data_IF_319684660529
#
_entry.id   IF_319684660529
#
_cell.length_a   1.000
_cell.length_b   1.000
_cell.length_c   1.000
_cell.angle_alpha   90.00
_cell.angle_beta   90.00
_cell.angle_gamma   90.00
#
_symmetry.space_group_name_H-M   'P 1'
#
loop_
_entity.id
_entity.type
_entity.pdbx_description
1 polymer ?
#
# COMPACT_ATOMS: atom_id res chain seq x y z
N UNK A 1 30.78 45.21 -1.22
CA UNK A 1 29.56 45.72 0.66
C UNK A 1 29.02 44.57 1.29
N UNK A 2 30.42 43.81 2.03
CA UNK A 2 29.78 42.51 2.66
C UNK A 2 30.40 42.87 3.70
N UNK A 3 30.36 43.91 4.42
CA UNK A 3 30.44 44.18 5.77
C UNK A 3 29.91 45.20 6.96
N UNK A 4 28.86 45.71 6.43
CA UNK A 4 27.77 46.58 7.25
C UNK A 4 26.43 45.61 7.42
N UNK A 5 26.66 44.00 7.28
CA UNK A 5 25.24 43.57 7.92
C UNK A 5 25.35 42.28 9.10
N UNK A 6 26.30 43.11 9.82
CA UNK A 6 26.63 41.95 11.17
C UNK A 6 26.69 42.60 12.56
N UNK A 7 26.04 43.97 12.85
CA UNK A 7 25.78 44.68 13.83
C UNK A 7 24.54 45.49 13.74
N UNK A 8 23.17 44.32 14.00
CA UNK A 8 22.19 44.74 14.27
C UNK A 8 21.21 43.77 14.21
N UNK A 9 21.66 42.94 15.36
CA UNK A 9 21.11 41.63 15.75
C UNK A 9 21.70 41.94 17.56
N UNK A 10 21.20 42.76 18.17
CA UNK A 10 20.80 42.33 19.47
C UNK A 10 20.28 43.55 20.02
N UNK A 11 19.39 43.10 20.94
CA UNK A 11 18.55 44.06 21.93
C UNK A 11 16.79 44.55 21.33
N UNK A 12 15.89 43.44 21.83
CA UNK A 12 14.53 43.92 22.11
C UNK A 12 13.81 44.41 20.90
N UNK A 13 12.21 44.17 21.16
CA UNK A 13 11.39 42.95 21.83
C UNK A 13 10.13 43.44 21.88
N UNK A 14 9.38 42.86 21.14
CA UNK A 14 7.86 43.17 21.02
C UNK A 14 6.64 44.48 20.42
N UNK A 15 5.85 43.97 19.29
CA UNK A 15 4.77 44.39 19.50
C UNK A 15 3.86 43.93 18.29
N UNK A 16 2.92 43.57 18.39
CA UNK A 16 2.03 43.08 17.43
C UNK A 16 1.61 44.08 16.50
N UNK A 17 0.81 44.09 15.34
CA UNK A 17 0.74 45.25 14.05
C UNK A 17 -0.65 44.24 12.91
N UNK A 18 -1.61 43.63 13.31
CA UNK A 18 -2.78 43.37 12.59
C UNK A 18 -2.86 44.44 11.43
N UNK A 19 -3.32 44.20 10.41
CA UNK A 19 -4.67 44.96 9.06
C UNK A 19 -3.75 46.15 8.38
N UNK A 20 -3.84 45.77 7.41
CA UNK A 20 -4.07 46.70 6.31
C UNK A 20 -3.27 46.52 5.10
N UNK A 21 -3.59 45.76 3.77
CA UNK A 21 -3.62 45.69 2.46
C UNK A 21 -5.37 45.04 1.73
N UNK A 22 -5.56 46.38 0.94
CA UNK A 22 -6.01 45.86 -0.27
C UNK A 22 -6.13 47.76 -1.02
N UNK A 23 -5.41 47.77 -2.07
CA UNK A 23 -5.95 48.30 -3.02
C UNK A 23 -4.17 49.10 -3.94
N UNK A 24 -3.68 48.24 -5.04
CA UNK A 24 -3.38 49.48 -6.23
C UNK A 24 -2.97 48.35 -7.32
N UNK A 25 -3.67 48.37 -8.53
CA UNK A 25 -3.81 47.95 -9.78
C UNK A 25 -4.47 48.12 -10.35
N UNK A 26 -4.87 49.37 -11.38
CA UNK A 26 -5.70 49.81 -12.58
C UNK A 26 -4.72 50.93 -12.96
N UNK A 27 -4.46 50.74 -14.49
CA UNK A 27 -3.86 51.78 -15.40
C UNK A 27 -3.11 51.26 -16.14
N UNK A 28 -3.13 50.40 -17.94
CA UNK A 28 -2.03 51.16 -18.32
C UNK A 28 -2.70 50.17 -19.56
N UNK A 29 -3.55 50.78 -20.12
CA UNK A 29 -4.29 50.59 -21.57
C UNK A 29 -3.49 51.71 -22.39
N UNK A 30 -2.56 51.89 -23.38
CA UNK A 30 -2.03 52.59 -24.14
C UNK A 30 -1.47 51.78 -25.75
N UNK A 31 -2.73 53.02 -26.75
CA UNK A 31 -3.13 52.44 -28.26
C UNK A 31 -1.85 51.66 -29.18
N UNK A 32 -1.60 51.13 -29.92
CA UNK A 32 -0.73 51.39 -31.16
C UNK A 32 -2.22 51.06 -32.76
N UNK A 33 -1.78 52.03 -33.97
CA UNK A 33 -2.60 52.33 -34.48
C UNK A 33 -1.43 51.66 -36.17
N UNK A 34 -2.23 51.05 -37.20
CA UNK A 34 -1.11 50.55 -38.15
C UNK A 34 -0.65 51.42 -39.63
N UNK A 35 0.42 51.10 -39.69
CA UNK A 35 1.19 51.97 -40.72
C UNK A 35 1.01 51.51 -42.30
N UNK A 36 0.66 52.27 -43.35
CA UNK A 36 0.59 51.43 -44.45
C UNK A 36 1.20 51.08 -45.67
N UNK A 37 0.70 50.23 -46.38
CA UNK A 37 2.12 49.69 -47.42
C UNK A 37 2.08 50.50 -48.75
N UNK A 38 3.25 50.28 -48.99
CA UNK A 38 3.39 50.94 -50.34
C UNK A 38 4.31 49.58 -51.38
N UNK A 39 3.84 49.76 -52.93
CA UNK A 39 4.28 49.07 -53.46
C UNK A 39 5.69 48.32 -54.13
N UNK A 40 6.01 46.83 -54.56
CA UNK A 40 6.89 46.25 -55.29
C UNK A 40 7.25 47.00 -56.51
N UNK A 41 8.94 47.06 -56.79
CA UNK A 41 9.35 47.21 -57.73
C UNK A 41 9.90 45.77 -58.15
N UNK A 42 10.11 45.63 -59.80
CA UNK A 42 10.53 44.03 -60.24
C UNK A 42 12.17 44.28 -60.46
N UNK A 43 12.64 42.90 -60.63
CA UNK A 43 14.14 42.47 -61.18
C UNK A 43 15.41 42.37 -60.75
N UNK A 44 16.06 41.36 -60.52
CA UNK A 44 17.11 40.46 -60.88
C UNK A 44 16.51 38.79 -60.26
N UNK A 45 16.82 37.99 -61.20
CA UNK A 45 16.95 36.39 -61.27
C UNK A 45 18.49 36.71 -60.72
N UNK A 46 18.42 35.62 -59.81
CA UNK A 46 19.91 35.10 -59.09
C UNK A 46 19.83 33.41 -59.82
N UNK A 47 21.03 33.27 -60.72
CA UNK A 47 20.95 31.34 -60.92
C UNK A 47 22.11 30.94 -59.96
N UNK A 48 21.47 31.11 -58.38
CA UNK A 48 21.96 29.64 -57.79
C UNK A 48 20.86 28.67 -56.95
N UNK A 49 19.87 28.21 -58.08
CA UNK A 49 19.07 27.09 -57.21
C UNK A 49 20.03 25.89 -57.26
N UNK A 50 20.09 25.08 -56.18
CA UNK A 50 20.98 23.18 -56.31
C UNK A 50 19.60 22.78 -56.53
N UNK A 51 19.81 21.84 -57.82
CA UNK A 51 18.68 20.35 -57.71
C UNK A 51 18.41 19.99 -56.82
N UNK A 52 17.38 20.28 -56.13
CA UNK A 52 16.32 19.02 -55.24
C UNK A 52 16.64 17.67 -55.27
N UNK A 53 17.23 16.78 -54.73
CA UNK A 53 16.51 15.40 -55.06
C UNK A 53 15.17 15.05 -55.46
N UNK A 54 15.20 13.79 -55.64
CA UNK A 54 13.42 13.47 -55.79
C UNK A 54 13.17 12.96 -54.78
N UNK A 55 11.95 13.61 -54.68
CA UNK A 55 10.73 13.26 -53.10
C UNK A 55 11.42 12.07 -52.81
N UNK A 56 11.30 11.62 -51.91
CA UNK A 56 10.92 10.24 -51.04
C UNK A 56 9.72 9.71 -50.90
N UNK A 57 9.27 8.59 -51.46
CA UNK A 57 7.59 8.22 -51.39
C UNK A 57 7.07 8.35 -49.84
N UNK A 58 5.84 8.89 -50.28
CA UNK A 58 4.71 9.70 -49.09
C UNK A 58 5.00 8.50 -47.70
N UNK A 59 5.66 8.61 -46.93
CA UNK A 59 5.69 7.70 -45.81
C UNK A 59 4.11 7.74 -45.25
N UNK A 60 3.40 6.62 -45.15
CA UNK A 60 1.99 6.64 -45.01
C UNK A 60 2.00 7.60 -43.15
N UNK A 61 1.07 8.52 -43.74
CA UNK A 61 0.95 9.33 -42.57
C UNK A 61 0.07 8.40 -41.40
N UNK A 62 0.53 8.65 -40.24
CA UNK A 62 -0.76 8.16 -39.17
C UNK A 62 -1.86 7.69 -38.91
N UNK A 63 -2.70 7.11 -38.95
CA UNK A 63 -4.07 7.18 -39.12
C UNK A 63 -4.64 7.64 -37.52
N UNK A 64 -5.02 8.77 -37.36
CA UNK A 64 -6.10 8.77 -35.97
C UNK A 64 -6.65 7.36 -35.44
N UNK A 65 -6.60 7.16 -34.10
CA UNK A 65 -6.79 5.86 -33.02
C UNK A 65 -8.27 6.50 -32.98
N UNK A 66 -9.71 5.59 -33.23
CA UNK A 66 -10.85 5.71 -33.06
C UNK A 66 -10.72 5.14 -31.41
N UNK A 67 -11.11 5.59 -30.37
CA UNK A 67 -11.10 5.31 -29.15
C UNK A 67 -12.51 3.87 -28.81
N UNK A 68 -12.57 3.35 -28.26
CA UNK A 68 -13.50 1.92 -27.51
C UNK A 68 -13.60 2.38 -26.09
N UNK A 69 -12.74 2.58 -25.20
CA UNK A 69 -12.92 2.65 -23.98
C UNK A 69 -12.13 3.71 -23.78
N UNK A 70 -12.53 4.17 -22.17
CA UNK A 70 -11.53 5.34 -21.60
C UNK A 70 -11.63 4.64 -20.24
N UNK A 71 -10.09 4.67 -19.54
CA UNK A 71 -10.15 4.22 -18.20
C UNK A 71 -9.45 5.49 -17.38
N UNK A 72 -9.98 4.81 -16.30
CA UNK A 72 -8.61 5.63 -15.16
C UNK A 72 -7.41 4.87 -15.34
N UNK A 73 -6.35 5.10 -14.50
CA UNK A 73 -5.06 4.40 -14.30
C UNK A 73 -5.61 3.21 -13.24
N UNK A 74 -4.67 2.21 -13.39
CA UNK A 74 -5.08 0.63 -12.60
C UNK A 74 -6.88 0.25 -12.44
N UNK A 75 -7.91 1.09 -13.45
CA UNK A 75 -9.09 0.81 -13.37
C UNK A 75 -9.10 -0.52 -14.20
N UNK A 76 -9.48 -1.91 -13.72
CA UNK A 76 -10.08 -2.74 -14.26
C UNK A 76 -11.55 -2.67 -15.22
N UNK A 77 -10.91 -3.27 -16.64
CA UNK A 77 -11.67 -3.55 -18.08
C UNK A 77 -11.97 -5.07 -18.22
N UNK A 78 -12.86 -5.55 -18.28
CA UNK A 78 -13.48 -6.95 -18.60
C UNK A 78 -13.61 -6.74 -19.96
N UNK A 79 -12.45 -7.60 -20.72
CA UNK A 79 -12.76 -7.97 -22.17
C UNK A 79 -13.51 -9.14 -22.60
N UNK A 80 -13.92 -9.01 -23.39
CA UNK A 80 -14.77 -10.29 -24.72
C UNK A 80 -15.03 -9.79 -25.84
N UNK A 81 -14.81 -11.61 -26.34
CA UNK A 81 -14.41 -11.65 -28.07
C UNK A 81 -16.15 -11.05 -28.61
N UNK A 82 -16.37 -10.86 -29.69
CA UNK A 82 -17.87 -11.20 -30.37
C UNK A 82 -17.48 -12.61 -30.87
N UNK A 83 -16.49 -13.18 -31.29
CA UNK A 83 -16.32 -14.84 -31.60
C UNK A 83 -16.18 -15.88 -30.69
N UNK A 84 -17.05 -16.74 -30.51
CA UNK A 84 -16.61 -17.84 -29.51
C UNK A 84 -15.62 -18.95 -30.02
N UNK A 85 -14.45 -18.99 -29.25
CA UNK A 85 -13.70 -20.18 -29.72
C UNK A 85 -13.01 -21.53 -29.02
N UNK A 86 -12.13 -22.14 -29.42
CA UNK A 86 -11.46 -23.33 -28.20
C UNK A 86 -10.41 -22.28 -27.60
N UNK A 87 -9.97 -21.55 -27.92
CA UNK A 87 -8.72 -21.14 -27.36
C UNK A 87 -8.44 -19.56 -27.69
N UNK A 88 -7.88 -18.57 -26.73
CA UNK A 88 -8.36 -17.10 -26.57
C UNK A 88 -6.45 -16.53 -26.65
N UNK A 89 -5.91 -15.74 -27.60
CA UNK A 89 -4.74 -14.98 -27.02
C UNK A 89 -5.18 -13.60 -26.91
N UNK A 90 -4.86 -13.03 -25.76
CA UNK A 90 -4.68 -11.23 -25.78
C UNK A 90 -3.49 -10.98 -25.90
N UNK A 91 -3.24 -9.85 -26.25
CA UNK A 91 -1.81 -9.25 -26.16
C UNK A 91 -2.62 -7.44 -26.97
N UNK A 92 -1.47 -6.70 -26.08
CA UNK A 92 -1.53 -5.32 -26.02
C UNK A 92 -0.07 -4.43 -26.64
N UNK A 93 -0.16 -3.60 -27.41
CA UNK A 93 0.52 -2.62 -27.67
C UNK A 93 0.56 -1.20 -27.02
N UNK A 94 1.35 -0.24 -26.80
CA UNK A 94 0.75 1.03 -26.09
C UNK A 94 1.58 2.55 -27.27
N UNK A 95 0.81 2.92 -27.31
CA UNK A 95 0.87 4.35 -27.76
C UNK A 95 0.99 5.99 -27.73
N UNK A 96 1.95 6.35 -27.58
CA UNK A 96 2.30 7.73 -26.68
C UNK A 96 1.13 9.02 -27.52
N UNK A 97 1.03 8.68 -28.79
CA UNK A 97 0.34 10.27 -29.46
C UNK A 97 -1.09 9.74 -30.10
N UNK A 98 -2.04 8.30 -29.87
CA UNK A 98 -2.93 8.33 -30.51
C UNK A 98 -2.71 8.10 -32.02
N UNK A 99 -1.61 7.89 -32.35
CA UNK A 99 -0.83 7.06 -33.50
C UNK A 99 -0.60 5.83 -33.69
N UNK A 100 -1.07 5.00 -34.65
CA UNK A 100 -0.61 3.64 -34.83
C UNK A 100 1.25 4.13 -35.42
N UNK A 101 1.83 3.04 -34.66
CA UNK A 101 3.40 2.88 -35.45
C UNK A 101 2.99 1.55 -35.42
N UNK A 102 4.48 0.69 -35.81
CA UNK A 102 5.26 -0.46 -35.38
C UNK A 102 5.09 -0.51 -34.19
N UNK A 103 4.30 -1.76 -33.53
CA UNK A 103 4.67 -1.66 -32.22
C UNK A 103 4.74 -2.97 -31.49
N UNK A 104 5.69 -3.30 -30.67
CA UNK A 104 5.70 -5.11 -30.13
C UNK A 104 4.89 -5.17 -29.38
N UNK A 105 3.88 -6.22 -29.63
CA UNK A 105 2.30 -6.56 -28.72
C UNK A 105 3.31 -7.18 -27.46
N UNK A 106 2.71 -7.17 -26.33
CA UNK A 106 3.06 -8.00 -25.16
C UNK A 106 1.50 -8.83 -25.01
N UNK A 107 1.95 -10.11 -25.00
CA UNK A 107 0.82 -10.77 -24.67
C UNK A 107 0.29 -11.01 -23.07
N UNK A 108 -0.78 -10.86 -22.54
CA UNK A 108 -1.25 -10.42 -21.57
C UNK A 108 -2.37 -11.97 -20.88
N UNK A 109 -3.13 -12.45 -21.61
CA UNK A 109 -3.79 -13.31 -21.14
C UNK A 109 -4.10 -14.56 -22.30
N UNK A 110 -4.50 -15.71 -22.05
CA UNK A 110 -4.94 -16.85 -22.86
C UNK A 110 -6.23 -17.16 -22.44
N UNK A 111 -7.06 -16.29 -21.76
CA UNK A 111 -8.47 -16.77 -20.68
C UNK A 111 -9.61 -16.18 -22.07
N UNK A 112 -10.72 -16.78 -21.72
CA UNK A 112 -11.91 -16.69 -22.76
C UNK A 112 -12.31 -14.69 -22.32
N UNK A 113 -12.31 -14.50 -21.45
CA UNK A 113 -13.10 -13.10 -20.99
C UNK A 113 -11.66 -12.71 -19.96
N UNK A 114 -10.62 -11.93 -20.34
CA UNK A 114 -9.77 -11.72 -19.36
C UNK A 114 -9.93 -10.41 -19.01
N UNK A 115 -9.19 -9.82 -18.11
CA UNK A 115 -9.73 -8.20 -17.49
C UNK A 115 -7.82 -7.78 -17.55
N UNK A 116 -8.31 -6.74 -18.02
CA UNK A 116 -6.61 -5.88 -18.94
C UNK A 116 -7.01 -4.36 -17.49
N UNK A 117 -5.70 -3.89 -17.53
CA UNK A 117 -5.24 -3.11 -16.46
C UNK A 117 -3.87 -2.23 -16.97
N UNK A 118 -4.00 -1.18 -16.58
CA UNK A 118 -2.11 -0.44 -16.28
C UNK A 118 -2.53 0.80 -15.89
N UNK A 119 -1.27 1.26 -15.43
CA UNK A 119 -1.10 2.33 -14.54
C UNK A 119 -0.13 3.47 -15.51
N UNK A 120 0.07 3.19 -16.53
CA UNK A 120 0.67 4.32 -17.78
C UNK A 120 -0.86 5.09 -18.18
N UNK A 121 -0.50 6.35 -17.99
CA UNK A 121 -1.74 6.99 -19.54
C UNK A 121 -1.14 6.90 -20.56
N UNK A 122 -2.40 6.57 -21.75
CA UNK A 122 -1.80 6.32 -23.10
C UNK A 122 -3.03 5.85 -24.33
N UNK A 123 -2.62 5.03 -25.18
CA UNK A 123 -3.64 4.53 -25.66
C UNK A 123 -2.57 3.21 -25.81
N UNK A 124 -3.88 2.28 -25.65
CA UNK A 124 -3.32 0.69 -25.95
C UNK A 124 -4.28 0.26 -26.70
N UNK A 125 -3.88 -0.52 -27.76
CA UNK A 125 -4.36 -1.39 -28.98
C UNK A 125 -4.47 -2.13 -28.41
N UNK A 126 -5.72 -2.95 -27.69
CA UNK A 126 -5.67 -4.61 -27.62
C UNK A 126 -5.90 -5.53 -28.75
N UNK A 127 -5.52 -6.33 -29.20
CA UNK A 127 -5.53 -8.13 -30.21
C UNK A 127 -6.04 -8.82 -29.49
N UNK A 128 -7.30 -9.63 -29.72
CA UNK A 128 -7.68 -10.88 -29.51
C UNK A 128 -7.38 -11.79 -30.97
N UNK A 129 -6.92 -12.95 -30.60
CA UNK A 129 -7.02 -13.89 -31.42
C UNK A 129 -7.34 -14.43 -30.60
N UNK A 130 -8.77 -15.13 -31.46
CA UNK A 130 -9.42 -16.60 -31.04
C UNK A 130 -9.38 -17.78 -32.49
N UNK A 131 -9.04 -18.74 -31.31
CA UNK A 131 -9.02 -20.19 -32.49
C UNK A 131 -10.36 -20.79 -32.81
N UNK A 132 -11.06 -20.82 -34.03
CA UNK A 132 -12.23 -21.74 -34.34
C UNK A 132 -11.76 -22.80 -34.42
N UNK A 133 -12.88 -23.65 -35.21
CA UNK A 133 -12.67 -25.39 -35.94
C UNK A 133 -12.28 -25.01 -37.01
N UNK A 134 -12.01 -24.31 -37.70
CA UNK A 134 -11.42 -24.09 -38.81
C UNK A 134 -10.49 -22.76 -38.88
N UNK A 135 -10.70 -22.05 -38.43
CA UNK A 135 -9.97 -20.42 -38.76
C UNK A 135 -9.32 -19.62 -37.48
N UNK A 136 -8.74 -18.72 -37.13
CA UNK A 136 -8.23 -17.48 -36.19
C UNK A 136 -8.64 -16.33 -36.56
N UNK A 137 -9.96 -15.61 -35.59
CA UNK A 137 -10.43 -14.72 -35.81
C UNK A 137 -9.51 -13.63 -34.98
N UNK A 138 -9.35 -12.48 -35.79
CA UNK A 138 -8.89 -11.32 -34.37
C UNK A 138 -9.76 -10.31 -34.61
N UNK A 139 -10.04 -9.82 -33.43
CA UNK A 139 -10.23 -8.22 -33.11
C UNK A 139 -9.95 -7.32 -32.59
N UNK A 140 -9.94 -5.96 -32.39
CA UNK A 140 -8.81 -5.45 -31.90
C UNK A 140 -9.67 -4.09 -31.33
N UNK A 141 -9.22 -3.38 -29.91
CA UNK A 141 -10.29 -2.29 -28.87
C UNK A 141 -8.90 -1.59 -28.86
N UNK A 142 -9.37 0.06 -28.90
CA UNK A 142 -8.76 1.28 -28.42
C UNK A 142 -9.02 1.30 -27.48
N UNK A 143 -8.18 1.29 -26.29
CA UNK A 143 -8.41 1.47 -24.38
C UNK A 143 -7.36 3.49 -24.51
N UNK A 144 -8.24 3.91 -24.19
CA UNK A 144 -7.75 5.43 -24.00
C UNK A 144 -7.50 5.32 -22.23
N UNK A 145 -6.45 5.68 -22.20
CA UNK A 145 -6.09 5.83 -20.30
C UNK A 145 -5.48 6.84 -20.38
N UNK A 146 -6.68 7.79 -19.37
CA UNK A 146 -6.25 9.19 -18.55
C UNK A 146 -5.87 9.62 -17.82
N UNK A 147 -5.13 10.17 -17.27
CA UNK A 147 -3.99 10.70 -15.97
C UNK A 147 -4.87 12.23 -15.89
N UNK A 148 -5.86 12.59 -16.11
CA UNK A 148 -5.91 13.68 -16.18
C UNK A 148 -7.68 13.50 -15.08
N UNK A 149 -8.32 12.56 -15.23
CA UNK A 149 -9.31 12.37 -13.99
C UNK A 149 -9.48 10.68 -12.68
N UNK A 150 -7.76 11.16 -12.53
CA UNK A 150 -7.32 10.10 -11.00
C UNK A 150 -9.06 10.33 -10.07
N UNK A 151 -9.74 9.45 -9.98
CA UNK A 151 -11.30 9.43 -8.71
C UNK A 151 -10.48 8.31 -7.76
N UNK A 152 -9.90 7.55 -7.95
CA UNK A 152 -9.08 6.37 -6.87
C UNK A 152 -8.00 7.25 -6.12
N UNK A 153 -8.02 6.88 -4.91
CA UNK A 153 -7.15 7.59 -3.80
C UNK A 153 -5.93 5.85 -3.48
N UNK A 154 -5.04 6.61 -3.44
CA UNK A 154 -3.82 5.64 -3.09
C UNK A 154 -3.53 4.99 -2.49
N UNK A 155 -4.26 5.35 -0.91
CA UNK A 155 -4.23 5.37 -0.12
C UNK A 155 -5.43 4.12 0.37
N UNK A 156 -5.94 3.36 1.77
CA UNK A 156 -6.64 2.46 2.03
C UNK A 156 -8.10 3.46 2.01
N UNK A 157 -9.04 2.44 1.87
CA UNK A 157 -10.13 3.23 0.98
C UNK A 157 -11.19 2.18 2.23
N UNK A 158 -10.99 0.95 2.69
CA UNK A 158 -11.90 0.18 3.27
C UNK A 158 -11.11 -1.03 4.03
N UNK A 159 -11.72 -1.19 5.15
CA UNK A 159 -11.10 -2.03 6.48
C UNK A 159 -12.21 -3.16 6.30
N UNK A 160 -12.26 -4.37 5.86
CA UNK A 160 -12.84 -5.82 5.99
C UNK A 160 -12.77 -6.73 6.81
N UNK A 161 -11.58 -7.20 8.21
CA UNK A 161 -11.72 -7.45 9.22
C UNK A 161 -10.66 -6.55 10.37
N UNK A 162 -11.30 -6.80 11.56
CA UNK A 162 -10.11 -6.40 12.24
C UNK A 162 -9.80 -7.54 13.41
N UNK A 163 -8.97 -8.02 13.50
CA UNK A 163 -9.03 -9.56 15.14
C UNK A 163 -7.70 -9.22 15.73
N UNK A 164 -7.45 -8.23 16.58
CA UNK A 164 -6.89 -8.48 17.35
C UNK A 164 -6.28 -9.54 18.54
N UNK A 165 -5.08 -9.86 18.56
CA UNK A 165 -4.92 -10.81 19.44
C UNK A 165 -4.99 -10.08 21.04
N UNK A 166 -4.96 -10.64 22.58
CA UNK A 166 -4.68 -9.91 23.51
C UNK A 166 -3.64 -8.98 23.73
N UNK A 167 -3.82 -7.67 23.98
CA UNK A 167 -2.45 -6.90 24.47
C UNK A 167 -2.73 -5.13 25.26
N UNK A 168 -2.04 -4.63 25.36
CA UNK A 168 -1.85 -3.70 26.48
C UNK A 168 -2.22 -2.73 25.70
N UNK A 169 -2.93 -2.27 24.48
CA UNK A 169 -3.41 -1.20 23.66
C UNK A 169 -4.73 -1.74 23.11
N UNK A 170 -4.91 -2.60 23.30
CA UNK A 170 -6.12 -3.59 22.61
C UNK A 170 -7.57 -2.93 23.70
N UNK A 171 -8.65 -2.48 22.87
CA UNK A 171 -9.92 -1.71 23.30
C UNK A 171 -9.61 -0.41 23.37
N UNK A 172 -8.24 0.21 23.13
CA UNK A 172 -7.69 1.86 23.34
C UNK A 172 -7.24 1.91 21.71
N UNK A 173 -6.63 1.48 21.04
CA UNK A 173 -6.24 1.62 19.68
C UNK A 173 -6.51 0.42 18.58
N UNK A 174 -7.85 0.54 18.14
CA UNK A 174 -9.23 1.66 18.36
C UNK A 174 -9.56 1.74 20.15
N UNK A 175 -10.08 2.55 19.80
CA UNK A 175 -10.95 2.59 21.05
C UNK A 175 -12.14 2.07 20.96
N UNK A 176 -12.75 0.98 21.92
CA UNK A 176 -13.89 0.84 21.74
C UNK A 176 -15.05 0.79 22.60
N UNK A 177 -15.56 0.98 22.63
CA UNK A 177 -17.15 1.72 23.27
C UNK A 177 -18.07 0.69 23.76
N UNK A 178 -18.57 0.84 24.48
CA UNK A 178 -19.80 -0.34 24.93
C UNK A 178 -21.26 -0.05 24.41
N UNK A 179 -21.18 -1.18 23.31
CA UNK A 179 -22.55 -0.78 22.59
C UNK A 179 -22.47 -0.89 21.01
N UNK A 180 -20.92 -0.54 20.87
CA UNK A 180 -20.92 -0.63 19.14
C UNK A 180 -20.78 -1.55 18.46
N UNK A 181 -21.36 -1.56 17.20
CA UNK A 181 -21.07 -2.54 16.27
C UNK A 181 -19.79 -3.24 15.80
N UNK A 182 -19.89 -4.20 15.26
CA UNK A 182 -18.65 -4.53 14.24
C UNK A 182 -17.98 -3.72 13.23
N UNK A 183 -19.58 -3.07 12.57
CA UNK A 183 -19.29 -2.27 11.61
C UNK A 183 -18.90 -1.16 12.01
N UNK A 184 -19.48 -0.10 13.18
CA UNK A 184 -18.88 1.00 13.49
C UNK A 184 -17.06 1.05 13.92
N UNK A 185 -16.34 -0.20 14.78
CA UNK A 185 -15.96 -0.41 14.89
C UNK A 185 -14.60 -0.44 13.37
N UNK A 186 -14.94 -0.99 12.71
CA UNK A 186 -14.26 -1.16 11.22
C UNK A 186 -14.19 0.42 10.84
N UNK A 187 -15.45 0.99 11.12
CA UNK A 187 -15.50 2.50 10.60
C UNK A 187 -14.55 3.46 11.48
N UNK A 188 -14.15 2.93 12.20
CA UNK A 188 -13.48 3.56 13.64
C UNK A 188 -11.86 3.44 13.36
N UNK A 189 -12.05 1.95 12.83
CA UNK A 189 -10.40 1.47 12.33
C UNK A 189 -10.12 2.19 11.13
N UNK A 190 -10.52 1.90 10.24
CA UNK A 190 -10.58 2.81 8.66
C UNK A 190 -10.21 4.42 9.16
N UNK A 191 -11.54 4.90 9.91
CA UNK A 191 -10.78 6.45 9.87
C UNK A 191 -9.07 7.07 10.79
N UNK A 192 -8.58 5.68 11.32
CA UNK A 192 -7.04 6.39 11.69
C UNK A 192 -6.50 6.03 11.20
N UNK A 193 -6.35 4.68 10.11
CA UNK A 193 -5.09 4.27 9.34
C UNK A 193 -6.00 4.88 7.55
N UNK A 194 -6.82 4.98 7.08
CA UNK A 194 -7.39 5.25 5.89
C UNK A 194 -7.15 7.24 5.42
N UNK A 195 -6.68 6.81 4.14
CA UNK A 195 -6.82 8.00 3.96
C UNK A 195 -5.17 8.67 3.73
N UNK A 196 -4.78 9.92 3.94
CA UNK A 196 -3.90 10.83 4.79
C UNK A 196 -3.46 10.14 6.47
N UNK A 197 -4.51 9.56 7.09
CA UNK A 197 -4.30 9.61 8.17
C UNK A 197 -2.98 8.61 9.16
N UNK A 198 -2.37 9.16 9.72
CA UNK A 198 -0.94 8.64 10.42
C UNK A 198 -0.99 7.58 12.10
N UNK A 199 -2.65 7.44 12.30
CA UNK A 199 -2.46 7.26 13.47
C UNK A 199 -2.75 5.52 13.59
N UNK A 200 -2.04 5.16 14.55
CA UNK A 200 -1.67 3.60 14.90
C UNK A 200 -3.41 2.61 15.29
N UNK A 201 -3.23 1.59 14.61
CA UNK A 201 -4.08 0.69 15.58
C UNK A 201 -3.61 -0.32 15.75
N UNK A 202 -3.42 -1.30 16.63
CA UNK A 202 -3.14 -2.34 17.45
C UNK A 202 -3.02 -3.60 17.22
N UNK A 203 -2.46 -4.56 17.00
CA UNK A 203 -2.52 -5.90 16.59
C UNK A 203 -3.11 -6.67 17.82
N UNK A 204 -2.20 -6.43 18.59
CA UNK A 204 -1.60 -7.29 20.01
C UNK A 204 -0.95 -8.34 20.04
N UNK A 205 -0.81 -9.51 20.69
CA UNK A 205 0.18 -10.55 20.53
C UNK A 205 -0.09 -11.08 19.45
N UNK A 206 0.62 -12.13 19.27
CA UNK A 206 0.96 -13.05 18.26
C UNK A 206 0.17 -13.57 17.23
N UNK A 207 -0.55 -13.60 16.07
CA UNK A 207 -1.61 -13.65 14.89
C UNK A 207 -3.01 -12.68 15.31
N UNK A 208 -2.73 -11.45 15.94
CA UNK A 208 -3.75 -10.14 15.89
C UNK A 208 -3.45 -9.69 14.58
N UNK A 209 -4.54 -9.29 13.78
CA UNK A 209 -4.70 -9.07 12.42
C UNK A 209 -5.83 -8.20 12.08
N UNK A 210 -4.98 -7.50 11.00
CA UNK A 210 -6.02 -6.15 9.90
C UNK A 210 -5.98 -7.17 8.60
N UNK A 211 -7.56 -6.55 8.48
CA UNK A 211 -7.33 -7.04 6.39
C UNK A 211 -8.20 -5.96 5.90
N UNK A 212 -7.23 -4.98 5.24
CA UNK A 212 -7.84 -3.60 4.58
C UNK A 212 -7.82 -4.03 2.74
N UNK A 213 -8.13 -2.62 1.89
CA UNK A 213 -8.11 -2.66 0.69
C UNK A 213 -8.20 -1.73 0.05
N UNK A 214 -7.94 -1.70 -1.42
CA UNK A 214 -7.94 -0.28 -2.05
C UNK A 214 -8.92 0.24 -2.57
N UNK A 215 -9.90 1.29 -3.64
CA UNK A 215 -10.79 1.28 -4.09
C UNK A 215 -10.36 0.99 -6.01
N UNK A 216 -9.09 -0.09 -5.74
CA UNK A 216 -8.67 0.50 -7.05
C UNK A 216 -8.00 -0.94 -6.75
N UNK A 217 -7.18 -1.95 -7.81
CA UNK A 217 -6.07 -2.95 -7.77
C UNK A 217 -4.85 -2.18 -7.94
N UNK A 218 -4.00 -3.11 -7.16
CA UNK A 218 -2.47 -2.50 -6.44
C UNK A 218 -2.05 -3.37 -7.75
N UNK A 219 -1.36 -3.08 -9.17
CA UNK A 219 -0.56 -3.71 -9.45
C UNK A 219 1.13 -4.65 -9.06
N UNK A 220 1.28 -5.83 -9.46
CA UNK A 220 2.58 -6.23 -9.25
C UNK A 220 3.70 -5.71 -10.68
N UNK A 221 4.35 -5.19 -10.16
CA UNK A 221 4.95 -4.16 -11.13
C UNK A 221 6.55 -4.54 -10.43
N UNK A 222 7.73 -4.02 -11.25
CA UNK A 222 9.22 -4.25 -10.71
C UNK A 222 9.72 -3.13 -10.12
N UNK A 223 10.03 -4.22 -8.61
CA UNK A 223 10.30 -3.17 -7.22
C UNK A 223 9.00 -3.10 -6.94
N UNK A 224 9.11 -2.57 -5.36
CA UNK A 224 7.93 -2.20 -3.95
C UNK A 224 6.68 -1.66 -4.79
N UNK A 225 5.84 -2.25 -4.57
CA UNK A 225 4.17 -1.90 -5.47
C UNK A 225 3.71 -1.06 -3.95
N UNK A 226 3.53 -1.89 -2.68
CA UNK A 226 3.07 -1.02 -1.61
C UNK A 226 3.95 -0.34 -0.59
N UNK A 227 3.67 0.71 0.29
CA UNK A 227 4.30 1.00 1.47
C UNK A 227 2.83 0.67 2.65
N UNK A 228 3.61 -0.01 3.74
CA UNK A 228 2.90 -0.32 4.89
C UNK A 228 3.76 0.15 5.72
N UNK A 229 3.45 0.89 6.31
CA UNK A 229 3.63 2.06 7.76
C UNK A 229 3.19 1.08 9.61
N UNK A 230 4.52 1.32 10.20
CA UNK A 230 4.41 1.23 12.06
C UNK A 230 4.48 1.94 12.67
N UNK A 231 4.74 1.83 14.09
CA UNK A 231 5.09 2.74 14.82
C UNK A 231 6.80 2.51 14.95
N UNK A 232 7.40 1.60 14.40
CA UNK A 232 8.77 1.40 14.61
C UNK A 232 9.54 2.43 15.16
N UNK A 233 10.37 2.54 15.73
CA UNK A 233 11.69 3.16 16.19
C UNK A 233 12.81 1.91 16.50
N UNK A 234 14.34 2.85 16.57
CA UNK A 234 15.58 2.30 16.86
C UNK A 234 15.16 0.94 17.98
N UNK A 235 15.31 -0.23 17.32
CA UNK A 235 15.55 -1.30 18.38
C UNK A 235 13.95 -1.23 19.03
N UNK A 236 12.99 -0.93 19.07
CA UNK A 236 11.41 -1.57 18.74
C UNK A 236 10.90 -2.70 17.86
N UNK A 237 11.65 -3.22 17.00
CA UNK A 237 11.12 -3.71 15.93
C UNK A 237 9.73 -5.07 16.39
N UNK A 238 8.78 -4.51 16.40
CA UNK A 238 7.36 -5.72 16.58
C UNK A 238 6.87 -5.92 14.92
N UNK A 239 7.45 -6.98 14.66
CA UNK A 239 7.33 -7.30 13.02
C UNK A 239 6.33 -7.95 12.81
N UNK A 240 5.11 -7.42 11.86
CA UNK A 240 4.29 -8.01 10.87
C UNK A 240 4.33 -8.38 9.58
N UNK A 241 3.67 -9.56 9.90
CA UNK A 241 4.00 -10.49 8.13
C UNK A 241 2.86 -9.83 7.69
N UNK A 242 2.85 -9.54 6.44
CA UNK A 242 1.09 -9.08 5.12
C UNK A 242 1.46 -10.58 4.36
N UNK A 243 0.55 -10.71 4.60
CA UNK A 243 -0.85 -11.05 3.25
C UNK A 243 -1.29 -10.77 2.08
N UNK A 244 -1.56 -10.85 1.05
CA UNK A 244 -1.93 -10.41 0.19
C UNK A 244 -3.07 -11.31 -0.79
N UNK A 245 -4.21 -10.89 -1.32
CA UNK A 245 -5.07 -11.27 -2.06
C UNK A 245 -5.64 -10.89 -3.36
N UNK A 246 -6.11 -11.28 -4.70
CA UNK A 246 -6.32 -10.64 -5.88
C UNK A 246 -7.67 -11.37 -5.61
N UNK A 247 -8.95 -10.02 -5.66
CA UNK A 247 -10.30 -10.53 -6.08
C UNK A 247 -10.71 -11.27 -7.35
N UNK A 248 -10.76 -12.74 -7.41
CA UNK A 248 -10.58 -13.55 -8.62
C UNK A 248 -11.94 -14.04 -9.10
N UNK A 249 -12.58 -13.62 -8.17
CA UNK A 249 -13.76 -14.20 -8.66
C UNK A 249 -15.27 -12.36 -8.51
N UNK A 250 -14.14 -11.58 -8.64
CA UNK A 250 -14.90 -10.18 -8.75
C UNK A 250 -15.74 -9.52 -7.73
N UNK A 251 -16.42 -10.56 -6.33
CA UNK A 251 -17.12 -10.08 -5.42
C UNK A 251 -17.07 -8.68 -4.64
N UNK A 252 -15.76 -8.28 -4.53
CA UNK A 252 -15.37 -7.12 -3.40
C UNK A 252 -15.10 -7.91 -2.41
N UNK A 253 -15.09 -9.20 -1.82
CA UNK A 253 -14.85 -9.20 -0.57
C UNK A 253 -13.40 -10.11 -0.42
N UNK A 254 -12.92 -10.49 0.93
CA UNK A 254 -11.17 -10.95 0.49
C UNK A 254 -11.50 -12.52 1.07
N UNK A 255 -12.37 -13.21 -0.09
CA UNK A 255 -12.93 -15.00 0.37
C UNK A 255 -11.74 -15.90 -0.69
N UNK A 256 -10.59 -14.90 -1.63
CA UNK A 256 -9.88 -15.37 -2.99
C UNK A 256 -8.61 -15.95 -1.81
N UNK A 257 -8.17 -16.70 -2.37
CA UNK A 257 -6.38 -17.75 -1.79
C UNK A 257 -5.61 -16.50 -1.54
N UNK A 258 -4.96 -16.55 -0.04
CA UNK A 258 -4.21 -15.38 0.04
C UNK A 258 -2.71 -15.80 -0.03
N UNK A 259 -1.86 -15.14 -0.15
CA UNK A 259 -0.31 -15.01 -0.47
C UNK A 259 0.07 -14.40 0.24
N UNK A 260 1.23 -14.99 1.25
CA UNK A 260 2.24 -14.71 2.23
C UNK A 260 3.33 -13.72 1.20
N UNK A 261 3.74 -12.69 1.55
CA UNK A 261 4.98 -11.93 1.47
C UNK A 261 6.23 -12.30 2.16
N UNK A 262 7.09 -12.83 1.50
CA UNK A 262 8.23 -13.29 2.20
C UNK A 262 9.01 -12.03 2.63
N UNK A 263 9.18 -12.27 3.65
CA UNK A 263 10.71 -11.49 3.97
C UNK A 263 12.02 -12.01 4.33
N UNK A 264 12.95 -11.22 5.30
CA UNK A 264 14.39 -11.96 5.40
C UNK A 264 14.58 -12.99 6.33
N UNK A 265 13.17 -13.40 7.61
CA UNK A 265 13.27 -14.23 7.94
C UNK A 265 12.18 -15.80 7.72
N UNK A 266 11.85 -15.45 6.66
CA UNK A 266 11.00 -16.58 6.16
C UNK A 266 11.94 -17.89 5.48
N UNK A 267 12.75 -18.50 6.76
CA UNK A 267 13.79 -19.29 6.65
C UNK A 267 13.87 -20.05 7.71
N UNK A 268 13.82 -22.00 7.47
CA UNK A 268 13.99 -22.79 8.95
C UNK A 268 15.57 -22.15 9.27
N UNK A 269 16.03 -22.51 10.35
CA UNK A 269 14.75 -22.58 11.57
C UNK A 269 14.74 -20.66 12.11
N UNK A 270 14.41 -19.67 11.29
CA UNK A 270 14.21 -18.56 11.61
C UNK A 270 12.31 -18.29 11.88
N UNK A 271 11.69 -19.02 11.06
CA UNK A 271 9.95 -19.11 11.20
C UNK A 271 9.91 -20.05 11.10
N UNK A 272 8.29 -20.76 12.32
CA UNK A 272 7.38 -22.05 12.53
C UNK A 272 6.45 -21.39 11.92
N UNK A 273 6.39 -22.06 10.23
CA UNK A 273 5.10 -22.20 9.19
C UNK A 273 3.82 -22.94 10.13
N UNK A 274 2.68 -22.51 9.77
CA UNK A 274 1.52 -22.94 10.04
C UNK A 274 1.11 -23.32 11.68
N UNK A 275 1.97 -22.77 12.55
CA UNK A 275 1.90 -22.00 13.96
C UNK A 275 0.77 -21.48 14.58
N UNK A 276 -0.18 -21.81 15.52
CA UNK A 276 -1.94 -21.73 15.85
C UNK A 276 -1.24 -21.37 17.28
N UNK A 277 -2.47 -20.28 18.14
CA UNK A 277 -2.24 -20.06 19.05
C UNK A 277 -3.53 -20.11 19.33
N UNK A 278 -4.03 -20.28 20.69
CA UNK A 278 -5.07 -20.27 21.42
C UNK A 278 -5.13 -19.27 22.36
N UNK A 279 -5.80 -18.48 22.14
CA UNK A 279 -6.31 -17.23 23.47
C UNK A 279 -7.22 -17.40 24.88
N UNK A 280 -7.28 -17.12 25.88
CA UNK A 280 -8.39 -17.68 27.19
C UNK A 280 -8.97 -16.24 27.67
N UNK A 281 -10.32 -16.08 27.46
CA UNK A 281 -11.00 -15.03 28.39
C UNK A 281 -10.52 -14.46 29.69
N UNK A 282 -9.89 -13.62 30.38
CA UNK A 282 -9.13 -13.61 31.75
C UNK A 282 -10.41 -13.98 32.57
N UNK A 283 -10.79 -14.76 33.46
CA UNK A 283 -11.07 -15.26 34.74
C UNK A 283 -11.46 -14.00 35.70
N UNK A 284 -12.45 -13.49 35.67
CA UNK A 284 -13.00 -11.93 36.15
C UNK A 284 -12.85 -12.02 37.85
N UNK A 285 -13.18 -13.44 38.69
CA UNK A 285 -13.19 -13.96 40.15
C UNK A 285 -12.03 -14.68 40.10
N UNK A 286 -10.46 -15.03 39.12
CA UNK A 286 -9.15 -15.19 39.74
C UNK A 286 -8.59 -14.32 40.30
N UNK A 287 -7.45 -14.32 41.44
CA UNK A 287 -6.89 -13.42 42.24
C UNK A 287 -5.62 -13.17 41.71
N UNK A 288 -5.39 -11.52 41.37
CA UNK A 288 -4.03 -11.90 40.38
C UNK A 288 -2.97 -12.48 40.65
N UNK A 289 -1.77 -12.54 39.90
CA UNK A 289 -0.89 -13.43 40.57
C UNK A 289 0.40 -12.53 40.06
N UNK A 290 0.53 -11.78 41.24
CA UNK A 290 1.84 -10.63 41.38
C UNK A 290 3.10 -10.99 40.71
N UNK A 291 4.53 -10.76 40.03
CA UNK A 291 5.13 -10.82 39.88
C UNK A 291 6.25 -10.20 41.06
N UNK A 292 7.00 -10.93 41.69
CA UNK A 292 8.03 -10.62 42.43
C UNK A 292 9.22 -9.53 42.22
N UNK A 293 9.54 -10.22 40.82
CA UNK A 293 10.34 -9.68 40.16
C UNK A 293 10.35 -7.91 39.74
N UNK A 294 9.21 -7.83 38.79
CA UNK A 294 8.96 -7.29 37.79
C UNK A 294 7.35 -6.40 38.74
N UNK A 295 7.76 -5.60 39.74
CA UNK A 295 6.54 -4.86 40.67
C UNK A 295 5.47 -3.97 39.56
N UNK A 296 5.98 -4.31 38.07
CA UNK A 296 4.77 -3.25 36.98
C UNK A 296 3.83 -4.15 36.72
N UNK A 297 3.86 -5.74 36.88
CA UNK A 297 3.17 -6.63 36.49
C UNK A 297 1.58 -7.01 37.55
N UNK A 298 1.05 -6.42 37.26
CA UNK A 298 -0.38 -6.33 38.45
C UNK A 298 -1.04 -8.10 38.29
N UNK A 299 -0.96 -8.83 36.82
CA UNK A 299 -1.11 -10.19 37.20
C UNK A 299 -0.27 -10.55 35.95
N UNK A 300 0.76 -11.71 36.15
CA UNK A 300 1.48 -12.41 35.87
C UNK A 300 1.31 -13.73 34.94
N UNK A 301 -0.20 -13.81 35.29
CA UNK A 301 -1.25 -15.20 34.84
C UNK A 301 -2.90 -14.57 34.30
N UNK A 302 -2.94 -13.07 33.46
CA UNK A 302 -3.79 -12.28 33.16
C UNK A 302 -4.50 -13.21 31.92
N UNK A 303 -3.90 -13.12 30.75
CA UNK A 303 -4.28 -13.74 29.93
C UNK A 303 -3.66 -15.29 29.25
N UNK A 304 -4.33 -16.43 29.53
CA UNK A 304 -3.91 -17.80 29.23
C UNK A 304 -3.60 -18.19 27.98
N UNK A 305 -2.72 -18.89 27.34
CA UNK A 305 -2.49 -18.97 25.99
C UNK A 305 -1.84 -20.82 25.86
N UNK A 306 -2.56 -21.52 24.83
CA UNK A 306 -1.73 -22.69 24.82
C UNK A 306 -1.11 -22.74 22.83
N UNK A 307 -0.38 -23.42 22.29
CA UNK A 307 -0.11 -23.51 20.70
C UNK A 307 0.20 -24.63 20.09
N UNK A 308 0.25 -24.84 18.97
CA UNK A 308 0.12 -26.09 18.08
C UNK A 308 1.61 -26.52 18.48
N UNK A 309 2.52 -26.56 19.13
CA UNK A 309 3.79 -26.70 19.50
C UNK A 309 4.08 -27.39 20.55
N UNK A 310 2.54 -27.52 21.40
CA UNK A 310 3.03 -27.85 23.19
C UNK A 310 3.10 -26.93 23.60
N UNK A 311 3.42 -25.48 23.67
CA UNK A 311 3.71 -24.99 25.13
C UNK A 311 2.58 -24.26 25.36
N UNK A 312 2.88 -23.59 26.39
CA UNK A 312 1.42 -22.43 26.62
C UNK A 312 2.25 -21.53 27.77
N UNK A 313 1.62 -20.31 27.72
CA UNK A 313 2.14 -19.29 28.87
C UNK A 313 0.94 -18.48 28.77
N UNK A 314 0.84 -16.73 29.55
CA UNK A 314 0.26 -15.93 29.38
C UNK A 314 0.88 -14.72 28.93
N UNK A 315 -0.05 -13.56 28.67
CA UNK A 315 -0.13 -12.34 28.08
C UNK A 315 -0.14 -11.54 30.10
N UNK A 316 0.76 -10.86 30.40
CA UNK A 316 0.38 -10.70 31.49
C UNK A 316 0.17 -8.86 31.44
N UNK A 317 -0.60 -8.62 32.43
CA UNK A 317 -1.38 -7.77 32.68
C UNK A 317 -0.23 -6.37 33.46
N UNK A 318 0.10 -5.27 33.31
CA UNK A 318 1.09 -4.52 33.97
C UNK A 318 -0.26 -3.30 34.55
N UNK A 319 0.53 -2.63 35.27
CA UNK A 319 -0.32 -1.00 35.88
C UNK A 319 -0.45 -0.09 35.24
N UNK A 320 0.23 0.25 33.92
CA UNK A 320 -0.31 1.26 33.17
C UNK A 320 -1.66 1.34 32.09
N UNK A 321 -2.03 0.33 31.61
CA UNK A 321 -2.65 -0.04 30.77
C UNK A 321 -4.00 -1.16 32.03
N UNK A 322 -5.15 -0.42 32.38
CA UNK A 322 -6.12 -0.66 32.80
C UNK A 322 -7.37 -1.29 32.56
N UNK A 323 -7.94 -1.11 31.18
CA UNK A 323 -8.69 -1.80 30.18
C UNK A 323 -8.24 -3.42 30.50
N UNK A 324 -9.46 -3.71 29.69
CA UNK A 324 -9.34 -5.71 29.83
C UNK A 324 -8.04 -5.72 28.49
N UNK A 325 -7.57 -6.06 28.39
CA UNK A 325 -6.30 -6.97 26.83
C UNK A 325 -7.31 -7.86 25.99
N UNK A 326 -8.23 -8.38 26.39
CA UNK A 326 -8.48 -9.42 25.69
C UNK A 326 -10.08 -8.34 24.44
N UNK A 327 -10.17 -8.75 23.34
CA UNK A 327 -11.15 -7.74 22.29
C UNK A 327 -12.36 -7.62 23.15
N UNK A 328 -12.69 -6.67 23.34
CA UNK A 328 -14.22 -6.27 24.10
C UNK A 328 -15.60 -7.01 22.73
N UNK A 329 -15.13 -7.08 21.85
CA UNK A 329 -15.84 -7.40 20.61
C UNK A 329 -16.28 -9.01 20.34
N UNK A 330 -15.22 -9.62 20.75
CA UNK A 330 -14.94 -11.66 20.55
C UNK A 330 -15.82 -11.63 21.88
N UNK A 331 -16.75 -12.44 21.76
CA UNK A 331 -17.67 -13.22 22.29
C UNK A 331 -17.44 -14.24 23.18
N UNK A 332 -16.77 -15.23 22.52
CA UNK A 332 -16.07 -16.13 22.82
C UNK A 332 -15.26 -16.26 23.69
N UNK A 333 -15.10 -17.31 24.83
CA UNK A 333 -14.34 -17.35 26.16
C UNK A 333 -12.60 -17.87 25.43
N UNK A 334 -13.10 -18.28 23.98
CA UNK A 334 -11.16 -18.29 23.35
C UNK A 334 -11.36 -18.11 22.24
N UNK A 335 -10.37 -17.52 21.17
CA UNK A 335 -10.37 -18.09 20.25
C UNK A 335 -8.86 -18.23 19.39
N UNK A 336 -8.61 -18.71 17.99
CA UNK A 336 -7.62 -19.47 17.72
C UNK A 336 -7.06 -18.79 16.56
N UNK A 337 -6.10 -17.74 16.69
CA UNK A 337 -4.91 -17.06 15.88
C UNK A 337 -4.11 -18.28 15.12
N UNK A 338 -3.93 -18.00 13.53
CA UNK A 338 -2.97 -18.76 13.02
C UNK A 338 -1.85 -18.01 11.95
N UNK A 339 -0.81 -18.67 11.35
CA UNK A 339 0.06 -17.89 10.38
C UNK A 339 1.55 -18.60 10.51
N UNK A 340 2.55 -18.17 9.73
CA UNK A 340 3.88 -17.75 10.31
C UNK A 340 4.05 -17.28 11.43
N UNK A 341 4.87 -18.03 12.15
CA UNK A 341 5.51 -17.50 13.68
C UNK A 341 7.05 -17.18 13.25
N UNK A 342 7.53 -15.75 13.28
CA UNK A 342 8.88 -15.35 13.19
C UNK A 342 9.85 -15.66 14.85
N UNK A 343 11.14 -16.05 14.60
CA UNK A 343 11.97 -16.20 15.71
C UNK A 343 12.00 -15.12 16.66
N UNK A 344 11.84 -14.97 17.96
CA UNK A 344 11.57 -13.99 18.90
C UNK A 344 13.32 -13.10 18.71
N UNK A 345 12.73 -11.97 18.56
CA UNK A 345 14.10 -10.18 18.36
C UNK A 345 13.87 -9.69 19.66
N UNK A 346 13.46 -10.35 20.75
CA UNK A 346 13.48 -8.91 22.08
C UNK A 346 14.60 -9.73 22.48
N UNK A 347 16.22 -8.72 22.99
CA UNK A 347 16.95 -9.14 24.15
C UNK A 347 17.14 -7.96 25.37
N UNK A 348 17.19 -8.84 26.66
CA UNK A 348 17.50 -8.07 27.55
C UNK A 348 18.93 -7.74 27.92
N UNK A 349 19.27 -6.54 27.37
CA UNK A 349 20.76 -5.66 27.22
C UNK A 349 21.10 -4.86 28.77
N UNK A 350 22.07 -4.80 29.05
CA UNK A 350 22.56 -4.50 30.00
C UNK A 350 23.14 -2.66 29.55
N UNK A 351 22.62 -1.75 30.15
CA UNK A 351 22.94 -0.04 29.75
C UNK A 351 23.49 0.70 31.60
N UNK A 352 24.56 0.51 31.21
CA UNK A 352 24.74 0.54 33.06
C UNK A 352 24.22 -0.16 33.94
N UNK A 353 23.75 0.34 34.92
CA UNK A 353 22.91 -0.44 35.92
C UNK A 353 21.54 -1.10 35.37
N UNK A 354 21.09 -0.52 34.51
CA UNK A 354 19.86 -0.88 34.03
C UNK A 354 19.54 -1.75 33.18
N UNK A 355 18.86 -2.62 33.11
CA UNK A 355 18.20 -3.67 32.25
C UNK A 355 17.08 -3.02 31.31
N UNK A 356 17.59 -3.09 29.71
CA UNK A 356 16.70 -2.58 28.87
C UNK A 356 16.16 -3.84 27.94
N UNK A 357 14.99 -4.02 27.76
CA UNK A 357 14.50 -4.86 26.60
C UNK A 357 15.09 -4.21 25.06
N UNK A 358 15.78 -4.66 24.48
CA UNK A 358 15.87 -4.20 22.91
C UNK A 358 15.42 -5.16 21.89
N UNK A 359 14.32 -4.56 21.12
CA UNK A 359 13.39 -5.68 20.26
C UNK A 359 14.29 -5.02 19.01
N UNK A 360 15.18 -6.50 18.28
CA UNK A 360 16.01 -6.10 17.55
C UNK A 360 15.30 -6.07 15.83
N UNK A 361 15.66 -5.88 14.85
CA UNK A 361 14.78 -5.40 13.32
C UNK A 361 15.77 -7.05 12.68
N UNK A 362 14.75 -7.63 12.00
CA UNK A 362 14.74 -8.03 11.02
C UNK A 362 14.91 -6.96 9.50
N UNK A 363 16.03 -7.64 8.62
CA UNK A 363 16.89 -7.34 7.57
C UNK A 363 15.52 -6.24 6.53
N UNK A 364 14.63 -7.05 6.13
CA UNK A 364 13.65 -6.56 5.35
C UNK A 364 12.21 -7.33 5.58
N UNK A 365 10.93 -6.84 4.85
CA UNK A 365 9.71 -7.61 4.48
C UNK A 365 8.73 -7.36 5.43
N UNK A 366 8.57 -6.48 6.59
CA UNK A 366 7.94 -6.90 7.56
C UNK A 366 7.19 -5.28 8.26
N UNK A 367 5.84 -5.30 8.74
CA UNK A 367 5.04 -4.27 8.95
C UNK A 367 6.22 -4.19 10.43
N UNK A 368 6.02 -2.32 10.67
CA UNK A 368 6.50 -2.24 11.99
C UNK A 368 8.01 -3.01 12.60
N UNK A 369 8.84 -2.98 11.76
CA UNK A 369 10.12 -3.71 11.87
C UNK A 369 11.21 -2.65 12.02
N UNK A 370 11.36 -1.57 11.10
CA UNK A 370 12.29 -0.53 11.15
C UNK A 370 11.58 1.14 10.90
N UNK A 371 12.12 1.79 11.57
CA UNK A 371 11.41 3.41 11.30
C UNK A 371 11.28 3.67 9.82
N UNK A 372 9.96 3.74 9.80
CA UNK A 372 9.15 3.86 8.46
C UNK A 372 9.98 5.00 7.88
N UNK A 373 11.20 5.67 7.33
CA UNK A 373 12.18 6.47 6.65
C UNK A 373 13.78 5.79 6.22
N UNK A 374 13.64 4.32 6.65
CA UNK A 374 14.60 3.10 6.31
C UNK A 374 14.41 2.82 4.98
N UNK A 375 14.72 2.30 3.97
CA UNK A 375 14.26 1.84 2.64
C UNK A 375 13.42 1.01 2.87
N UNK A 376 13.97 -0.32 3.75
CA UNK A 376 13.54 -1.47 3.58
C UNK A 376 12.79 -1.76 5.46
N UNK A 377 12.32 -0.67 5.82
CA UNK A 377 11.36 -0.68 6.69
C UNK A 377 10.08 -0.86 6.68
N UNK A 378 9.41 -0.59 5.49
CA UNK A 378 7.98 -0.39 5.04
C UNK A 378 7.62 -0.76 3.76
N UNK A 379 8.60 -1.07 2.50
CA UNK A 379 8.20 -1.16 1.33
C UNK A 379 7.67 -2.84 1.25
N UNK A 380 7.16 -3.18 0.47
CA UNK A 380 6.67 -4.25 0.06
C UNK A 380 6.25 -4.71 -1.42
N UNK A 381 7.29 -5.65 -1.90
CA UNK A 381 7.02 -5.76 -3.58
C UNK A 381 6.35 -7.40 -3.79
N UNK A 382 5.22 -7.43 -4.30
CA UNK A 382 4.58 -8.49 -4.70
C UNK A 382 5.13 -9.72 -5.34
N UNK A 383 6.35 -9.52 -6.16
CA UNK A 383 6.77 -10.32 -6.50
C UNK A 383 7.31 -11.89 -5.48
N UNK A 384 7.30 -11.19 -3.71
CA UNK A 384 7.87 -11.54 -3.27
C UNK A 384 6.33 -13.06 -2.62
N UNK A 385 5.45 -12.35 -2.83
CA UNK A 385 4.10 -13.82 -2.73
C UNK A 385 4.60 -15.55 -2.73
N UNK A 386 4.36 -15.76 -2.22
CA UNK A 386 4.00 -17.59 -2.12
C UNK A 386 2.63 -18.14 -1.26
N UNK A 387 2.16 -19.14 -1.83
CA UNK A 387 1.31 -19.66 -1.92
C UNK A 387 1.59 -20.56 0.21
N UNK A 388 0.81 -21.41 0.42
CA UNK A 388 0.86 -21.72 1.40
C UNK A 388 1.62 -22.69 1.90
N UNK A 389 2.02 -23.19 0.60
CA UNK A 389 3.51 -24.82 0.16
C UNK A 389 4.27 -23.85 0.38
N UNK A 390 4.81 -22.47 0.29
CA UNK A 390 5.85 -21.47 -0.14
C UNK A 390 6.10 -21.89 -1.81
N UNK A 391 5.90 -22.10 -2.76
CA UNK A 391 6.11 -22.01 -4.10
C UNK A 391 6.20 -20.28 -4.18
N UNK A 392 6.70 -19.86 -4.86
CA UNK A 392 6.70 -18.27 -5.87
C UNK A 392 5.56 -18.44 -6.65
N UNK A 393 4.66 -17.34 -6.96
CA UNK A 393 3.12 -17.47 -7.02
C UNK A 393 3.80 -15.82 -7.80
N UNK A 394 3.26 -15.62 -9.37
CA UNK A 394 3.59 -14.81 -9.89
C UNK A 394 2.07 -13.93 -9.87
N UNK A 395 1.32 -12.74 -9.08
CA UNK A 395 0.40 -12.14 -8.95
C UNK A 395 0.04 -11.00 -10.08
N UNK A 396 -0.98 -11.15 -10.92
CA UNK A 396 -1.05 -9.94 -11.66
C UNK A 396 -1.05 -8.81 -10.91
N UNK A 397 -2.01 -8.56 -9.64
CA UNK A 397 -2.01 -7.46 -8.79
C UNK A 397 -2.72 -7.87 -7.50
N UNK A 398 -3.35 -7.09 -6.96
CA UNK A 398 -4.23 -7.07 -5.49
C UNK A 398 -5.10 -6.05 -5.18
N UNK A 399 -6.12 -7.07 -4.46
CA UNK A 399 -7.28 -5.99 -3.72
C UNK A 399 -7.15 -6.33 -2.15
N UNK A 400 -6.50 -7.03 -1.51
CA UNK A 400 -6.94 -7.11 -0.61
C UNK A 400 -5.31 -6.81 0.33
N UNK A 401 -5.26 -6.92 1.46
CA UNK A 401 -4.09 -6.90 2.19
C UNK A 401 -4.50 -7.12 3.38
N UNK A 402 -3.57 -8.28 4.30
CA UNK A 402 -3.96 -8.37 5.64
C UNK A 402 -2.47 -8.77 6.64
N UNK A 403 -2.55 -7.85 7.30
CA UNK A 403 -1.29 -8.00 8.16
C UNK A 403 -1.43 -8.24 9.59
N UNK A 404 -0.30 -9.04 10.02
CA UNK A 404 -0.31 -9.95 11.75
C UNK A 404 0.50 -9.81 12.33
N UNK A 405 0.20 -9.78 13.55
CA UNK A 405 1.79 -9.71 14.09
C UNK A 405 2.54 -10.96 14.37
N UNK A 406 3.99 -10.92 13.79
CA UNK A 406 4.46 -12.43 13.96
C UNK A 406 5.22 -13.01 14.89
N UNK A 407 5.30 -12.39 15.67
CA UNK A 407 6.40 -12.77 17.43
C UNK A 407 5.26 -12.86 18.49
N UNK A 408 5.45 -13.96 19.01
CA UNK A 408 5.12 -14.78 19.99
C UNK A 408 5.90 -14.47 21.55
N UNK A 409 6.15 -12.97 22.35
CA UNK A 409 6.91 -13.14 23.01
C UNK A 409 6.68 -12.26 24.25
N UNK A 410 6.73 -11.58 25.23
CA UNK A 410 6.59 -10.80 26.43
C UNK A 410 7.65 -10.47 26.58
N UNK A 411 8.48 -8.84 26.56
CA UNK A 411 9.52 -8.14 26.99
C UNK A 411 9.40 -7.46 28.21
N UNK A 412 9.44 -8.41 29.33
CA UNK A 412 9.61 -8.05 30.89
C UNK A 412 8.29 -6.56 30.80
N UNK A 413 8.69 -5.87 31.29
CA UNK A 413 7.57 -4.51 31.68
C UNK A 413 6.96 -3.87 30.56
N UNK A 414 7.40 -3.95 29.29
CA UNK A 414 6.82 -3.35 27.48
C UNK A 414 5.94 -4.15 27.23
N UNK A 415 5.45 -5.89 27.96
CA UNK A 415 4.32 -6.28 27.41
C UNK A 415 4.81 -7.41 26.57
N UNK A 416 3.75 -8.00 25.58
CA UNK A 416 3.44 -8.24 24.86
C UNK A 416 3.61 -7.29 23.92
N UNK A 417 5.12 -8.19 22.70
CA UNK A 417 5.26 -7.33 20.89
C UNK A 417 3.81 -7.26 20.10
N UNK A 418 3.69 -6.25 19.86
CA UNK A 418 2.12 -5.93 19.39
C UNK A 418 2.74 -5.41 18.14
N UNK A 419 2.53 -5.61 16.34
CA UNK A 419 2.15 -4.70 15.83
C UNK A 419 1.51 -4.12 15.56
N UNK A 420 1.86 -2.64 15.16
CA UNK A 420 1.50 -1.31 15.21
C UNK A 420 0.79 -0.71 13.68
N UNK A 421 -0.17 -0.77 12.95
CA UNK A 421 -0.29 -0.62 11.54
C UNK A 421 -1.17 0.77 11.32
N UNK A 422 -0.16 1.62 10.71
CA UNK A 422 -0.27 3.17 11.10
C UNK A 422 -1.28 3.95 9.71
N UNK A 423 -0.50 3.30 8.22
CA UNK A 423 -0.89 4.18 7.08
C UNK A 423 -0.14 3.07 6.14
N UNK A 424 -1.46 2.60 5.10
CA UNK A 424 -0.47 1.91 3.55
C UNK A 424 -1.40 2.53 1.79
N UNK A 425 -0.11 2.62 1.27
CA UNK A 425 -0.48 3.32 -0.08
C UNK A 425 0.31 2.68 -1.04
N UNK A 426 -0.24 2.63 -1.98
CA UNK A 426 -0.26 2.25 -3.49
C UNK A 426 1.37 2.97 -4.21
N UNK A 427 2.57 2.49 -4.16
CA UNK A 427 3.73 3.38 -4.47
C UNK A 427 3.25 4.19 -6.07
N UNK A 428 2.68 3.61 -6.95
CA UNK A 428 2.89 3.74 -8.15
C UNK A 428 1.47 4.71 -8.40
N UNK A 429 0.15 4.52 -8.13
CA UNK A 429 -0.75 5.58 -8.30
C UNK A 429 -0.32 6.61 -7.35
N UNK A 430 -0.13 6.54 -6.02
CA UNK A 430 0.42 7.85 -5.79
C UNK A 430 1.94 8.69 -6.57
N UNK A 431 3.11 7.81 -6.79
CA UNK A 431 4.07 8.83 -7.94
C UNK A 431 3.37 9.53 -9.20
N UNK A 432 2.05 8.51 -9.68
CA UNK A 432 1.11 9.13 -11.12
C UNK A 432 0.65 10.18 -10.65
N UNK A 433 -0.08 10.27 -9.02
CA UNK A 433 -0.68 11.60 -8.82
C UNK A 433 0.63 12.87 -8.63
N UNK A 434 1.84 12.31 -7.55
CA UNK A 434 2.54 13.53 -7.35
C UNK A 434 3.21 14.21 -8.58
N UNK A 435 3.22 13.59 -9.87
CA UNK A 435 3.83 14.09 -11.59
C UNK A 435 2.99 15.19 -11.98
N UNK A 436 1.32 15.88 -11.13
CA UNK A 436 0.86 16.63 -11.52
C UNK A 436 1.33 17.81 -11.45
#
# INVERSE_FOLDING_TARGET
>A
MHHLLRTLIKRQGVISLTLIFPLLCLLLLVQCKPLPKEPLTPGHEDPSNPILPPNKPDEPQPKPLTVDYVLDPCEELLLKTKAKGTSYQWSYAQYKNGEEHEAKYTLFSEEETPYFFVSESGFYKILAKVKTSGRVIEESYIIEVRSSNFKHSPYITQVFDFTPAPGQFVNEAPKWIEGMTYKELLDVVLKRLGGTNKNYVSLGAYGGSITFGFDHLVPNLDGPDLVIWGNAFPKSSEAGIVQVAYDANHNGIPDDPWYELYGSAHKEPDATFHYSITYYRPDSKKQPVLDPKEPAVIDAEYIRWEDNQGNSGFIPQNKYHKQSYYPAWIKEDSYTLSGTRLKNNAVLTTKGESKIWELNPFEWGYVDNKPNNDPNGSQFDLSHARDSKGNPVALKGIHFVKVYTALNQVAGVIGETSTEVMHAYDIRYRKLLEKR
#
